data_IF_098732301723
#
_entry.id   IF_098732301723
#
_cell.length_a   1.000
_cell.length_b   1.000
_cell.length_c   1.000
_cell.angle_alpha   90.00
_cell.angle_beta   90.00
_cell.angle_gamma   90.00
#
_symmetry.space_group_name_H-M   'P 1'
#
loop_
_entity.id
_entity.type
_entity.pdbx_description
1 polymer ?
#
# COMPACT_ATOMS: atom_id res chain seq x y z
N UNK A 1 2.41 -5.78 -1.41
CA UNK A 1 2.92 -4.42 -0.84
C UNK A 1 2.10 -4.39 0.39
N UNK A 2 2.73 -3.67 1.46
CA UNK A 2 2.10 -3.73 2.82
C UNK A 2 2.30 -2.44 3.65
N UNK A 3 1.05 -1.97 3.72
CA UNK A 3 1.18 -0.52 4.72
C UNK A 3 1.43 -0.49 6.27
N UNK A 4 1.35 0.59 6.87
CA UNK A 4 1.58 0.39 8.20
C UNK A 4 0.19 -0.23 8.91
N UNK A 5 0.45 -0.94 9.91
CA UNK A 5 -0.72 -1.19 10.90
C UNK A 5 -1.43 -0.32 11.05
N UNK A 6 -3.48 -0.45 10.70
CA UNK A 6 -4.35 0.45 11.00
C UNK A 6 -4.09 0.05 12.42
N UNK A 7 -3.92 0.91 13.62
CA UNK A 7 -4.39 0.92 14.97
C UNK A 7 -6.08 1.55 15.16
N UNK A 8 -6.97 0.19 15.09
CA UNK A 8 -8.61 0.74 14.93
C UNK A 8 -8.79 1.26 16.58
N UNK A 9 -8.28 2.41 16.98
CA UNK A 9 -8.41 3.24 17.98
C UNK A 9 -7.36 1.85 19.48
N UNK A 10 -6.76 1.33 18.95
CA UNK A 10 -6.37 0.24 19.90
C UNK A 10 -5.08 0.44 20.19
N UNK A 11 -4.63 0.36 21.64
CA UNK A 11 -3.27 0.46 21.58
C UNK A 11 -1.86 -0.30 20.99
N UNK A 12 -1.10 0.47 20.06
CA UNK A 12 -0.10 -0.95 19.59
C UNK A 12 0.82 -1.28 20.55
N UNK A 13 0.36 -2.49 20.97
CA UNK A 13 1.88 -3.41 21.76
C UNK A 13 3.44 -3.29 21.55
N UNK A 14 3.34 -3.49 19.70
CA UNK A 14 5.07 -2.75 19.24
C UNK A 14 5.61 -3.99 18.86
N UNK A 15 4.76 -5.52 18.93
CA UNK A 15 5.48 -6.85 19.17
C UNK A 15 5.31 -7.05 17.61
N UNK A 16 4.34 -6.67 16.97
CA UNK A 16 3.66 -7.08 15.52
C UNK A 16 3.96 -5.84 14.57
N UNK A 17 4.54 -6.02 13.18
CA UNK A 17 4.27 -5.13 12.31
C UNK A 17 4.22 -5.82 11.46
N UNK A 18 4.20 -4.49 10.11
CA UNK A 18 3.66 -4.95 8.79
C UNK A 18 4.97 -5.04 8.20
N UNK A 19 6.44 -5.15 8.63
CA UNK A 19 7.79 -4.67 8.28
C UNK A 19 8.19 -5.81 8.40
N UNK A 20 7.72 -6.69 10.15
CA UNK A 20 8.16 -8.19 10.12
C UNK A 20 7.34 -9.49 9.35
N UNK A 21 6.14 -8.88 9.21
CA UNK A 21 4.81 -9.73 8.00
C UNK A 21 5.91 -10.24 6.44
N UNK A 22 5.98 -8.64 6.14
CA UNK A 22 7.02 -8.67 5.04
C UNK A 22 8.21 -9.55 4.80
N UNK A 23 9.08 -9.25 6.00
CA UNK A 23 9.96 -10.10 6.12
C UNK A 23 10.00 -12.05 5.76
N UNK A 24 8.93 -12.20 7.16
CA UNK A 24 8.68 -13.54 7.07
C UNK A 24 7.87 -13.90 6.00
N UNK A 25 6.81 -13.05 4.84
CA UNK A 25 6.43 -13.44 3.98
C UNK A 25 7.13 -13.55 2.78
N UNK A 26 8.39 -12.70 3.01
CA UNK A 26 9.65 -12.60 1.77
C UNK A 26 9.98 -13.92 2.09
N UNK A 27 10.23 -14.57 3.23
CA UNK A 27 11.24 -16.06 3.22
C UNK A 27 10.55 -17.04 2.07
N UNK A 28 8.82 -16.92 1.92
CA UNK A 28 8.47 -17.71 0.74
C UNK A 28 8.27 -17.25 -0.66
N UNK A 29 7.98 -15.53 -0.69
CA UNK A 29 7.62 -15.23 -2.02
C UNK A 29 8.51 -14.00 -2.52
N UNK A 30 8.80 -14.04 -4.02
CA UNK A 30 9.80 -12.90 -4.04
C UNK A 30 9.17 -11.33 -3.82
N UNK A 31 8.54 -11.18 -4.31
CA UNK A 31 7.84 -9.56 -4.48
C UNK A 31 7.11 -9.36 -3.41
N UNK A 32 7.32 -9.07 -1.78
CA UNK A 32 6.57 -9.12 -0.86
C UNK A 32 7.35 -7.55 -0.51
N UNK A 33 7.34 -6.62 -0.43
CA UNK A 33 7.48 -5.11 0.05
C UNK A 33 6.55 -4.57 1.10
N UNK A 34 7.36 -4.01 2.30
CA UNK A 34 6.70 -3.10 2.81
C UNK A 34 6.97 -1.42 2.62
N UNK A 35 6.20 -0.84 2.71
CA UNK A 35 6.31 0.68 2.36
C UNK A 35 5.83 1.61 3.54
N UNK A 36 5.12 1.68 4.41
CA UNK A 36 5.07 2.07 5.73
C UNK A 36 3.66 2.89 4.98
N UNK A 37 3.60 4.31 5.31
CA UNK A 37 2.93 5.13 5.07
C UNK A 37 1.83 4.88 3.48
N UNK A 38 0.40 5.57 3.68
CA UNK A 38 -0.28 5.32 2.20
C UNK A 38 -0.16 6.63 1.01
N UNK A 39 0.80 7.34 1.47
CA UNK A 39 1.31 8.89 0.28
C UNK A 39 2.55 8.07 -0.30
N UNK A 40 3.30 7.11 0.63
CA UNK A 40 4.63 6.73 -0.33
C UNK A 40 3.78 4.90 -1.12
N UNK A 41 2.82 4.64 -0.81
CA UNK A 41 2.56 3.75 -1.08
C UNK A 41 1.94 4.07 -2.28
N UNK A 42 1.22 5.27 -2.48
CA UNK A 42 0.40 6.49 -3.83
C UNK A 42 1.62 6.62 -4.81
N UNK A 43 2.49 7.26 -4.70
CA UNK A 43 3.88 7.13 -4.90
C UNK A 43 4.58 5.90 -5.65
N UNK A 44 4.48 4.55 -4.74
CA UNK A 44 5.20 3.45 -5.45
C UNK A 44 4.24 3.12 -6.42
N UNK A 45 2.98 2.91 -6.58
CA UNK A 45 2.02 2.74 -7.56
C UNK A 45 1.74 3.80 -8.73
N UNK A 46 1.95 4.75 -8.49
CA UNK A 46 1.86 5.58 -9.62
C UNK A 46 3.42 6.04 -10.68
N UNK A 47 5.18 5.12 -10.11
CA UNK A 47 6.00 4.54 -10.67
C UNK A 47 5.72 3.40 -10.99
N UNK A 48 5.18 2.58 -10.88
CA UNK A 48 5.45 1.12 -10.96
C UNK A 48 4.21 0.55 -12.30
N UNK A 49 3.03 0.96 -12.05
CA UNK A 49 1.90 0.93 -12.62
C UNK A 49 2.34 0.77 -14.11
N UNK A 50 1.18 0.29 -15.03
CA UNK A 50 1.42 0.12 -16.41
C UNK A 50 -0.19 -0.04 -17.26
N UNK A 51 -0.52 0.72 -18.02
CA UNK A 51 -1.35 -0.10 -18.75
C UNK A 51 -1.63 -1.62 -18.87
N UNK A 52 -2.93 -1.99 -18.64
CA UNK A 52 -3.26 -3.48 -18.51
C UNK A 52 -2.77 -3.82 -16.92
N UNK A 53 -2.32 -3.24 -16.02
CA UNK A 53 -2.38 -3.91 -14.85
C UNK A 53 -3.52 -3.58 -13.34
N UNK A 54 -3.53 -4.57 -12.80
CA UNK A 54 -4.97 -4.14 -12.01
C UNK A 54 -4.40 -4.56 -10.51
N UNK A 55 -4.86 -3.01 -10.31
CA UNK A 55 -4.15 -2.82 -8.78
C UNK A 55 -5.57 -3.24 -7.92
N UNK A 56 -4.83 -3.84 -6.70
CA UNK A 56 -6.25 -4.29 -5.36
C UNK A 56 -5.60 -3.93 -4.64
N UNK A 57 -6.24 -2.82 -3.73
CA UNK A 57 -6.25 -2.15 -2.48
C UNK A 57 -7.12 -3.10 -1.57
N UNK A 58 -6.58 -3.81 -0.54
CA UNK A 58 -7.46 -4.30 0.66
C UNK A 58 -6.94 -4.13 1.88
N UNK A 59 -8.17 -3.88 2.66
CA UNK A 59 -7.70 -3.89 4.56
C UNK A 59 -8.90 -2.90 4.58
N UNK A 60 -9.14 -3.42 6.02
CA UNK A 60 -10.39 -2.48 6.58
C UNK A 60 -10.53 -1.04 7.30
N UNK A 61 -9.27 -0.91 7.06
CA UNK A 61 -8.79 0.74 7.59
C UNK A 61 -9.08 1.29 6.44
N UNK A 62 -7.95 2.50 6.19
CA UNK A 62 -8.08 3.57 5.50
C UNK A 62 -7.49 3.28 4.04
N UNK A 63 -7.11 1.87 4.06
CA UNK A 63 -6.61 1.81 2.58
C UNK A 63 -7.15 2.47 0.93
N UNK A 64 -8.15 2.35 1.08
CA UNK A 64 -9.75 2.70 0.22
C UNK A 64 -8.96 4.32 -0.23
N UNK A 65 -8.92 4.79 0.38
CA UNK A 65 -8.04 5.97 0.42
C UNK A 65 -6.90 6.47 -0.55
N UNK A 66 -5.85 5.40 -0.92
CA UNK A 66 -4.88 5.41 -1.50
C UNK A 66 -5.42 4.99 -2.76
N UNK A 67 -6.61 4.20 -2.86
CA UNK A 67 -7.07 3.96 -4.34
C UNK A 67 -8.07 5.25 -5.05
N UNK A 68 -8.36 5.73 -4.44
CA UNK A 68 -9.24 6.85 -5.08
C UNK A 68 -7.93 7.98 -5.41
N UNK A 69 -7.20 8.04 -4.33
CA UNK A 69 -6.28 9.13 -4.12
C UNK A 69 -4.90 8.84 -5.77
N UNK A 70 -4.41 7.67 -6.19
CA UNK A 70 -4.49 6.94 -7.18
C UNK A 70 -5.09 7.28 -8.41
N UNK A 71 -6.23 6.99 -8.38
CA UNK A 71 -7.37 7.54 -9.75
C UNK A 71 -7.40 8.42 -9.93
N UNK A 72 -7.32 9.74 -8.98
CA UNK A 72 -7.77 11.26 -9.23
C UNK A 72 -6.33 12.01 -9.56
N UNK A 73 -5.05 11.16 -9.22
CA UNK A 73 -3.68 11.56 -9.78
C UNK A 73 -3.54 11.14 -11.17
N UNK A 74 -4.06 9.93 -11.59
CA UNK A 74 -4.10 9.30 -12.85
C UNK A 74 -4.99 10.49 -13.92
N UNK A 75 -6.12 10.60 -13.53
CA UNK A 75 -7.03 11.63 -14.15
C UNK A 75 -6.37 12.90 -14.54
N UNK A 76 -5.37 13.29 -13.19
CA UNK A 76 -5.08 14.79 -13.26
C UNK A 76 -3.48 14.94 -14.27
N UNK A 77 -3.26 13.73 -14.89
CA UNK A 77 -2.13 13.49 -15.44
C UNK A 77 -2.46 13.24 -17.32
N UNK A 78 -3.60 12.63 -17.34
CA UNK A 78 -4.49 12.61 -18.65
C UNK A 78 -5.08 13.78 -19.71
N UNK A 79 -4.53 14.77 -19.04
CA UNK A 79 -4.84 15.86 -19.46
C UNK A 79 -3.80 17.02 -20.25
N UNK A 80 -2.34 16.41 -20.60
CA UNK A 80 -2.00 16.95 -21.44
C UNK A 80 -1.81 16.42 -22.81
#
# INVERSE_FOLDING_TARGET
>A
MLADIYAARETDPGDISSKLLAAETGKYHRDVRYIGDLEAIKIHLLSQTRPGDLVITMGAGDIFKVGEAYLEALKGTAHI
#
